data_IF_450397005622
#
_entry.id   IF_450397005622
#
_cell.length_a   1.000
_cell.length_b   1.000
_cell.length_c   1.000
_cell.angle_alpha   90.00
_cell.angle_beta   90.00
_cell.angle_gamma   90.00
#
_symmetry.space_group_name_H-M   'P 1'
#
loop_
_entity.id
_entity.type
_entity.pdbx_description
1 polymer ?
#
# COMPACT_ATOMS: atom_id res chain seq x y z
N UNK A 1 24.72 46.10 -31.59
CA UNK A 1 24.27 44.89 -31.73
C UNK A 1 22.89 44.71 -33.06
N UNK A 2 22.53 44.18 -34.06
CA UNK A 2 21.82 43.81 -35.03
C UNK A 2 20.40 43.98 -34.29
N UNK A 3 19.25 44.89 -34.60
CA UNK A 3 18.14 44.73 -34.22
C UNK A 3 17.42 43.71 -33.93
N UNK A 4 17.62 42.25 -34.80
CA UNK A 4 17.59 41.18 -35.03
C UNK A 4 17.62 40.56 -33.88
N UNK A 5 19.06 40.13 -33.84
CA UNK A 5 19.63 39.73 -32.26
C UNK A 5 18.81 39.97 -31.40
N UNK A 6 18.72 41.16 -31.05
CA UNK A 6 17.90 41.41 -29.79
C UNK A 6 16.28 40.85 -29.57
N UNK A 7 15.38 40.69 -30.87
CA UNK A 7 14.58 40.51 -31.17
C UNK A 7 14.37 38.30 -30.46
N UNK A 8 15.66 38.18 -31.06
CA UNK A 8 16.01 36.43 -31.28
C UNK A 8 15.90 36.61 -29.33
N UNK A 9 17.04 36.86 -28.84
CA UNK A 9 17.27 36.84 -27.53
C UNK A 9 16.17 36.95 -26.46
N UNK A 10 14.53 38.48 -26.61
CA UNK A 10 13.99 38.34 -26.60
C UNK A 10 12.84 37.10 -26.48
N UNK A 11 12.62 36.48 -27.78
CA UNK A 11 11.64 35.47 -27.82
C UNK A 11 12.67 34.13 -26.86
N UNK A 12 13.63 33.70 -26.91
CA UNK A 12 14.36 32.97 -26.51
C UNK A 12 14.14 33.26 -24.95
N UNK A 13 14.43 34.09 -24.43
CA UNK A 13 14.18 34.72 -22.76
C UNK A 13 12.22 34.25 -22.57
N UNK A 14 11.61 34.73 -23.57
CA UNK A 14 10.48 34.26 -23.19
C UNK A 14 9.77 32.89 -22.94
N UNK A 15 10.69 31.90 -24.49
CA UNK A 15 10.40 30.87 -24.22
C UNK A 15 10.88 30.26 -23.00
N UNK A 16 12.05 30.20 -22.62
CA UNK A 16 13.15 29.69 -21.06
C UNK A 16 11.90 30.37 -19.89
N UNK A 17 11.42 31.13 -19.88
CA UNK A 17 10.18 31.69 -18.90
C UNK A 17 9.10 30.93 -18.84
N UNK A 18 8.08 30.57 -20.13
CA UNK A 18 7.25 29.97 -19.70
C UNK A 18 7.30 27.96 -19.87
N UNK A 19 8.87 27.78 -20.19
CA UNK A 19 9.23 26.43 -19.80
C UNK A 19 9.50 26.33 -18.16
N UNK A 20 9.88 27.38 -17.92
CA UNK A 20 10.08 27.21 -16.13
C UNK A 20 8.67 26.72 -15.67
N UNK A 21 7.75 28.02 -16.30
CA UNK A 21 6.29 28.05 -15.19
C UNK A 21 5.70 26.85 -15.50
N UNK A 22 5.87 26.15 -16.57
CA UNK A 22 5.16 25.00 -16.95
C UNK A 22 5.92 23.56 -15.99
N UNK A 23 7.18 23.57 -16.03
CA UNK A 23 7.81 22.51 -15.14
C UNK A 23 7.68 22.75 -13.66
N UNK A 24 7.27 23.95 -13.19
CA UNK A 24 6.69 24.56 -11.63
C UNK A 24 5.70 23.69 -11.60
N UNK A 25 4.48 24.06 -12.88
CA UNK A 25 3.30 23.82 -12.25
C UNK A 25 2.95 21.88 -12.61
N UNK A 26 4.06 21.44 -13.60
CA UNK A 26 4.31 19.33 -14.07
C UNK A 26 4.76 18.92 -12.28
N UNK A 27 5.59 19.52 -11.76
CA UNK A 27 6.67 18.77 -10.58
C UNK A 27 4.97 18.75 -9.67
N UNK A 28 4.41 19.91 -9.30
CA UNK A 28 3.63 19.58 -8.20
C UNK A 28 2.28 18.51 -8.73
N UNK A 29 1.71 18.12 -9.77
CA UNK A 29 1.10 17.25 -10.43
C UNK A 29 1.84 15.78 -9.79
N UNK A 30 3.20 16.02 -10.35
CA UNK A 30 3.80 14.24 -9.83
C UNK A 30 3.64 14.41 -9.03
N UNK A 31 3.42 15.37 -7.75
CA UNK A 31 3.71 15.09 -6.07
C UNK A 31 2.25 14.14 -5.99
N UNK A 32 0.91 14.90 -6.41
CA UNK A 32 0.23 14.62 -6.57
C UNK A 32 -0.02 13.06 -6.55
N UNK A 33 0.43 13.06 -7.77
CA UNK A 33 0.10 11.49 -8.15
C UNK A 33 0.67 10.25 -7.40
N UNK A 34 2.04 10.74 -7.23
CA UNK A 34 2.59 9.74 -6.28
C UNK A 34 2.18 9.38 -5.23
N UNK A 35 1.57 10.61 -4.36
CA UNK A 35 1.11 10.92 -3.02
C UNK A 35 -0.19 9.93 -3.03
N UNK A 36 -0.88 10.47 -4.01
CA UNK A 36 -2.30 9.20 -4.31
C UNK A 36 -2.13 8.11 -4.05
N UNK A 37 -0.92 7.37 -5.12
CA UNK A 37 -0.87 5.99 -5.51
C UNK A 37 -0.59 5.53 -4.03
N UNK A 38 0.32 5.80 -3.29
CA UNK A 38 1.13 5.89 -1.63
C UNK A 38 -0.28 5.46 -0.58
N UNK A 39 -1.29 6.33 -1.22
CA UNK A 39 -2.75 6.30 -0.40
C UNK A 39 -3.71 4.85 -0.83
N UNK A 40 -3.35 5.10 -2.20
CA UNK A 40 -4.28 3.88 -2.81
C UNK A 40 -3.64 2.66 -2.21
N UNK A 41 -2.42 2.35 -2.10
CA UNK A 41 -1.55 0.84 -1.87
C UNK A 41 -1.68 0.56 -0.50
N UNK A 42 -1.60 1.59 0.44
CA UNK A 42 -1.74 1.71 2.09
C UNK A 42 -2.93 0.92 2.41
N UNK A 43 -4.29 2.11 1.51
CA UNK A 43 -5.77 1.78 2.10
C UNK A 43 -5.50 -0.28 1.07
N UNK A 44 -5.13 -0.68 0.18
CA UNK A 44 -5.58 -2.33 -0.17
C UNK A 44 -4.32 -2.71 0.69
N UNK A 45 -3.69 -2.68 1.63
CA UNK A 45 -2.75 -3.42 2.44
C UNK A 45 -3.70 -3.38 3.64
N UNK A 46 -4.32 -2.22 4.28
CA UNK A 46 -4.50 -1.84 5.50
C UNK A 46 -6.31 -2.60 5.50
N UNK A 47 -6.82 -2.87 4.36
CA UNK A 47 -8.48 -2.75 4.19
C UNK A 47 -8.76 -4.64 4.57
N UNK A 48 -7.43 -5.69 4.00
CA UNK A 48 -8.04 -6.88 4.23
C UNK A 48 -7.78 -7.26 5.97
N UNK A 49 -6.68 -6.65 6.11
CA UNK A 49 -5.80 -6.68 7.75
C UNK A 49 -7.12 -6.62 8.60
N UNK A 50 -7.51 -5.17 8.61
CA UNK A 50 -9.07 -4.68 9.27
C UNK A 50 -10.25 -5.63 9.09
N UNK A 51 -10.51 -6.07 8.25
CA UNK A 51 -11.67 -7.07 8.43
C UNK A 51 -11.43 -8.21 8.59
N UNK A 52 -9.90 -8.68 8.47
CA UNK A 52 -9.68 -9.74 9.27
C UNK A 52 -9.99 -9.81 10.57
N UNK A 53 -9.30 -8.82 11.07
CA UNK A 53 -9.81 -8.54 12.68
C UNK A 53 -10.86 -8.79 13.08
N UNK A 54 -11.52 -7.47 12.47
CA UNK A 54 -13.22 -6.91 13.00
C UNK A 54 -13.66 -8.74 12.69
N UNK A 55 -13.89 -9.15 11.70
CA UNK A 55 -14.94 -10.05 11.07
C UNK A 55 -14.17 -11.44 11.48
N UNK A 56 -13.07 -11.96 10.78
CA UNK A 56 -12.43 -13.17 10.47
C UNK A 56 -12.27 -13.60 12.32
N UNK A 57 -11.68 -12.67 12.80
CA UNK A 57 -10.98 -12.93 14.24
C UNK A 57 -11.99 -13.73 15.37
N UNK A 58 -12.99 -13.68 15.37
CA UNK A 58 -14.21 -13.91 16.64
C UNK A 58 -14.57 -15.37 16.16
N UNK A 59 -14.76 -15.45 14.77
CA UNK A 59 -15.18 -16.46 14.41
C UNK A 59 -14.03 -17.54 14.62
N UNK A 60 -12.33 -17.57 14.27
CA UNK A 60 -11.30 -18.26 14.66
C UNK A 60 -11.39 -18.45 16.41
N UNK A 61 -11.60 -17.57 16.69
CA UNK A 61 -11.68 -17.62 18.37
C UNK A 61 -12.55 -18.80 19.16
N UNK A 62 -13.30 -18.99 18.11
CA UNK A 62 -14.36 -19.59 19.02
C UNK A 62 -14.76 -20.79 18.13
N UNK A 63 -13.64 -21.32 16.96
CA UNK A 63 -13.42 -22.46 16.72
C UNK A 63 -12.02 -22.97 17.25
N UNK A 64 -11.62 -22.30 17.68
CA UNK A 64 -10.22 -22.36 18.43
C UNK A 64 -10.50 -22.91 19.90
N UNK A 65 -11.71 -22.41 20.12
CA UNK A 65 -11.61 -22.42 21.57
C UNK A 65 -12.81 -23.96 21.71
N UNK A 66 -13.29 -24.29 20.66
CA UNK A 66 -14.30 -25.75 20.35
C UNK A 66 -13.29 -27.00 20.42
N UNK A 67 -11.87 -26.67 19.61
CA UNK A 67 -10.62 -27.42 19.20
C UNK A 67 -9.68 -27.74 20.15
N UNK A 68 -9.42 -26.66 21.20
CA UNK A 68 -8.62 -26.20 22.49
C UNK A 68 -7.19 -25.95 21.57
N UNK A 69 -7.65 -25.67 20.08
CA UNK A 69 -6.11 -25.54 19.94
C UNK A 69 -6.40 -23.76 19.54
N UNK A 70 -5.54 -23.47 20.04
CA UNK A 70 -5.43 -21.70 19.66
C UNK A 70 -4.32 -21.71 18.53
N UNK A 71 -5.01 -20.72 17.44
CA UNK A 71 -3.93 -20.88 16.67
C UNK A 71 -2.92 -19.76 16.61
N UNK A 72 -1.43 -20.40 16.76
CA UNK A 72 -0.20 -19.57 17.09
C UNK A 72 0.53 -19.22 16.15
N UNK A 73 -0.22 -18.97 14.60
CA UNK A 73 0.44 -18.45 13.48
C UNK A 73 0.33 -17.19 13.58
N UNK A 74 1.19 -16.76 12.42
CA UNK A 74 1.01 -15.26 11.72
C UNK A 74 -0.24 -15.19 11.12
N UNK A 75 -0.57 -14.04 11.58
CA UNK A 75 -2.33 -13.59 11.14
C UNK A 75 -3.14 -14.83 11.20
N UNK A 76 -3.07 -15.59 12.93
CA UNK A 76 -4.41 -15.91 13.10
C UNK A 76 -4.48 -17.49 12.27
N UNK A 77 -3.30 -17.92 11.36
CA UNK A 77 -3.53 -18.89 10.88
C UNK A 77 -3.02 -20.06 11.08
N UNK A 78 -3.44 -21.28 11.57
CA UNK A 78 -2.84 -22.49 12.36
C UNK A 78 -1.51 -23.03 12.11
N UNK A 79 -0.72 -23.49 12.81
CA UNK A 79 1.02 -23.73 12.46
C UNK A 79 1.13 -24.87 11.82
N UNK A 80 2.01 -25.65 11.26
CA UNK A 80 2.08 -27.41 10.75
C UNK A 80 2.49 -27.84 12.23
N UNK A 81 2.54 -27.41 13.71
CA UNK A 81 2.63 -27.66 14.74
C UNK A 81 1.31 -27.82 15.38
N UNK A 82 0.25 -26.56 15.43
CA UNK A 82 -0.85 -26.83 15.43
C UNK A 82 -1.84 -27.86 14.77
N UNK A 83 -1.40 -28.11 14.08
CA UNK A 83 -1.68 -29.60 12.97
C UNK A 83 -1.66 -30.50 13.50
N UNK A 84 -0.07 -30.33 14.05
CA UNK A 84 0.39 -32.04 14.29
C UNK A 84 -0.40 -32.42 16.08
N UNK A 85 -0.59 -31.09 16.77
CA UNK A 85 -1.34 -31.20 17.88
C UNK A 85 -2.55 -31.86 17.54
N UNK A 86 -3.33 -31.54 16.49
CA UNK A 86 -4.82 -31.79 16.24
C UNK A 86 -4.69 -33.19 15.94
N UNK A 87 -3.90 -33.90 14.88
CA UNK A 87 -3.59 -34.89 14.59
C UNK A 87 -3.66 -36.40 15.43
N UNK A 88 -2.78 -35.61 16.65
CA UNK A 88 -1.81 -36.77 17.51
C UNK A 88 -3.59 -36.73 18.51
N UNK A 89 -4.20 -35.92 18.87
CA UNK A 89 -5.38 -35.76 19.83
C UNK A 89 -6.43 -36.93 19.23
N UNK A 90 -6.52 -36.98 17.94
CA UNK A 90 -7.26 -37.57 17.29
C UNK A 90 -7.31 -39.40 17.03
N UNK A 91 -5.72 -39.55 17.22
CA UNK A 91 -5.42 -40.80 17.22
C UNK A 91 -5.76 -41.82 18.15
N UNK A 92 -6.70 -42.96 18.29
CA UNK A 92 -7.15 -43.51 19.40
C UNK A 92 -5.82 -44.22 19.68
N UNK A 93 -5.86 -44.74 20.93
CA UNK A 93 -4.10 -45.31 21.84
C UNK A 93 -4.49 -46.75 21.59
#
# INVERSE_FOLDING_TARGET
MDPEVRRQLEEIHALVKDNHQMLRAIRRHQVYGVVATIIVWLVILITPIYLYQQYLQPFVTKFSATTGIAPSGLFGLPTSADLQKLINSFKPR
#
